data_IF_268738322587
#
_entry.id   IF_268738322587
#
_cell.length_a   1.000
_cell.length_b   1.000
_cell.length_c   1.000
_cell.angle_alpha   90.00
_cell.angle_beta   90.00
_cell.angle_gamma   90.00
#
_symmetry.space_group_name_H-M   'P 1'
#
loop_
_entity.id
_entity.type
_entity.pdbx_description
1 polymer ?
#
# COMPACT_ATOMS: atom_id res chain seq x y z
N UNK A 1 10.06 39.60 -70.70
CA UNK A 1 8.80 38.90 -70.19
C UNK A 1 9.29 37.35 -69.89
N UNK A 2 10.04 37.20 -68.81
CA UNK A 2 9.39 36.40 -67.46
C UNK A 2 10.50 36.55 -66.58
N UNK A 3 10.40 37.15 -65.46
CA UNK A 3 10.91 37.32 -64.15
C UNK A 3 11.42 35.60 -63.76
N UNK A 4 13.06 35.55 -63.00
CA UNK A 4 13.59 34.57 -62.58
C UNK A 4 13.11 34.78 -61.16
N UNK A 5 12.01 34.68 -60.06
CA UNK A 5 12.09 34.46 -58.87
C UNK A 5 12.54 33.42 -58.14
N UNK A 6 14.18 33.15 -57.92
CA UNK A 6 14.25 32.18 -56.48
C UNK A 6 13.34 32.47 -55.39
N UNK A 7 13.13 31.85 -54.67
CA UNK A 7 12.32 32.16 -53.23
C UNK A 7 13.43 32.39 -52.43
N UNK A 8 13.62 33.84 -52.26
CA UNK A 8 14.64 33.70 -50.64
C UNK A 8 13.38 33.53 -49.45
N UNK A 9 13.84 32.45 -49.18
CA UNK A 9 13.60 31.65 -47.83
C UNK A 9 14.08 32.49 -46.94
N UNK A 10 13.64 33.09 -46.28
CA UNK A 10 14.11 34.25 -45.43
C UNK A 10 14.73 33.40 -44.10
N UNK A 11 16.10 33.83 -43.59
CA UNK A 11 16.84 33.22 -42.42
C UNK A 11 15.84 32.93 -41.24
N UNK A 12 15.44 34.02 -40.72
CA UNK A 12 14.18 33.91 -40.27
C UNK A 12 13.29 32.52 -40.33
N UNK A 13 12.70 32.24 -41.26
CA UNK A 13 11.91 30.94 -41.34
C UNK A 13 12.62 29.47 -41.34
N UNK A 14 13.94 29.52 -41.58
CA UNK A 14 14.59 28.72 -41.80
C UNK A 14 14.86 28.10 -39.70
N UNK A 15 14.94 29.50 -39.50
CA UNK A 15 15.53 29.63 -37.81
C UNK A 15 14.08 28.90 -37.00
N UNK A 16 12.93 29.11 -37.79
CA UNK A 16 11.74 28.93 -36.88
C UNK A 16 11.36 27.10 -37.58
N UNK A 17 11.76 26.48 -38.60
CA UNK A 17 11.11 25.18 -38.79
C UNK A 17 12.81 24.47 -37.89
N UNK A 18 13.71 25.15 -37.65
CA UNK A 18 15.00 24.56 -36.94
C UNK A 18 14.53 24.42 -35.33
N UNK A 19 13.91 25.12 -35.19
CA UNK A 19 13.10 25.45 -33.69
C UNK A 19 12.06 24.76 -33.29
N UNK A 20 11.37 24.70 -34.28
CA UNK A 20 9.81 23.34 -34.41
C UNK A 20 10.63 21.90 -34.11
N UNK A 21 11.37 21.67 -34.83
CA UNK A 21 11.86 20.49 -34.97
C UNK A 21 12.69 20.04 -34.03
N UNK A 22 13.81 20.79 -33.16
CA UNK A 22 14.10 21.14 -31.91
C UNK A 22 13.22 20.31 -30.65
N UNK A 23 12.47 21.16 -30.80
CA UNK A 23 11.23 21.35 -29.45
C UNK A 23 10.55 20.12 -29.77
N UNK A 24 9.70 19.08 -31.52
CA UNK A 24 9.76 18.22 -31.14
C UNK A 24 10.31 16.83 -30.93
N UNK A 25 12.12 17.13 -31.26
CA UNK A 25 12.79 16.09 -30.41
C UNK A 25 13.03 16.19 -29.21
N UNK A 26 12.88 17.42 -28.38
CA UNK A 26 13.12 17.30 -26.70
C UNK A 26 11.64 16.61 -26.36
N UNK A 27 10.60 16.69 -26.97
CA UNK A 27 9.40 16.34 -26.47
C UNK A 27 9.63 14.78 -26.39
N UNK A 28 10.29 14.36 -27.94
CA UNK A 28 10.15 12.86 -28.27
C UNK A 28 10.73 12.13 -27.29
N UNK A 29 12.14 12.93 -26.70
CA UNK A 29 13.21 12.30 -25.90
C UNK A 29 12.66 12.11 -24.54
N UNK A 30 11.97 13.24 -24.20
CA UNK A 30 10.88 13.03 -22.73
C UNK A 30 9.53 11.78 -22.64
N UNK A 31 9.07 12.11 -23.73
CA UNK A 31 8.31 10.74 -23.68
C UNK A 31 9.35 9.44 -23.99
N UNK A 32 10.24 9.44 -24.67
CA UNK A 32 10.86 7.98 -24.16
C UNK A 32 11.37 7.72 -22.61
N UNK A 33 11.83 8.96 -22.36
CA UNK A 33 12.83 8.57 -20.50
C UNK A 33 11.51 8.27 -19.81
N UNK A 34 9.86 8.80 -19.78
CA UNK A 34 8.57 8.32 -19.23
C UNK A 34 8.65 7.11 -19.68
N UNK A 35 8.36 6.75 -20.88
CA UNK A 35 7.88 5.04 -20.54
C UNK A 35 8.92 4.60 -20.43
N UNK A 36 10.24 4.79 -20.23
CA UNK A 36 11.53 4.08 -19.82
C UNK A 36 11.04 3.62 -18.45
N UNK A 37 11.18 4.83 -17.54
CA UNK A 37 10.92 5.05 -16.38
C UNK A 37 9.48 3.99 -16.15
N UNK A 38 8.79 4.12 -16.81
CA UNK A 38 7.40 3.10 -16.27
C UNK A 38 7.59 1.69 -16.24
N UNK A 39 8.20 1.31 -17.67
CA UNK A 39 8.54 0.14 -17.12
C UNK A 39 9.64 -0.65 -16.43
N UNK A 40 10.48 0.39 -16.27
CA UNK A 40 11.65 -0.06 -15.16
C UNK A 40 10.71 -0.32 -14.04
N UNK A 41 9.68 0.70 -13.42
CA UNK A 41 8.97 0.34 -12.24
C UNK A 41 8.25 -0.89 -12.25
N UNK A 42 7.48 -1.02 -13.54
CA UNK A 42 6.69 -2.61 -14.05
C UNK A 42 7.83 -3.56 -13.48
N UNK A 43 8.31 -3.47 -14.16
CA UNK A 43 9.90 -4.84 -14.25
C UNK A 43 10.06 -4.92 -12.43
N UNK A 44 10.05 -3.72 -12.13
CA UNK A 44 10.49 -4.08 -10.30
C UNK A 44 9.78 -4.43 -9.40
N UNK A 45 8.08 -3.53 -9.69
CA UNK A 45 7.28 -4.29 -8.78
C UNK A 45 7.24 -5.48 -9.70
N UNK A 46 6.94 -6.12 -10.37
CA UNK A 46 6.77 -7.67 -11.00
C UNK A 46 7.86 -8.73 -10.29
N UNK A 47 9.71 -8.28 -10.35
CA UNK A 47 10.41 -8.49 -9.88
C UNK A 47 10.16 -8.80 -8.04
N UNK A 48 9.80 -7.71 -7.71
CA UNK A 48 9.46 -7.79 -5.90
C UNK A 48 8.09 -8.69 -5.40
N UNK A 49 7.11 -8.71 -6.55
CA UNK A 49 6.13 -9.82 -6.29
C UNK A 49 6.52 -11.05 -6.20
N UNK A 50 7.08 -11.66 -7.78
CA UNK A 50 8.10 -12.90 -7.30
C UNK A 50 9.02 -13.14 -5.99
N UNK A 51 9.60 -12.47 -5.85
CA UNK A 51 10.55 -12.40 -4.54
C UNK A 51 9.78 -12.81 -3.50
N UNK A 52 8.60 -12.01 -3.04
CA UNK A 52 7.97 -11.85 -2.20
C UNK A 52 6.94 -13.33 -2.14
N UNK A 53 6.27 -13.71 -2.99
CA UNK A 53 5.90 -15.05 -3.21
C UNK A 53 6.65 -16.14 -2.94
N UNK A 54 7.71 -15.83 -3.42
CA UNK A 54 9.05 -16.95 -2.95
C UNK A 54 9.64 -16.99 -1.65
N UNK A 55 9.46 -15.81 -1.04
CA UNK A 55 9.98 -15.67 0.07
C UNK A 55 8.92 -15.90 1.58
N UNK A 56 7.64 -16.16 1.11
CA UNK A 56 6.55 -16.70 1.76
C UNK A 56 6.90 -18.16 2.43
N UNK A 57 7.32 -18.32 3.51
CA UNK A 57 7.42 -19.63 3.81
C UNK A 57 6.81 -20.92 3.76
N UNK A 58 6.57 -21.67 3.00
CA UNK A 58 4.42 -22.59 2.90
C UNK A 58 4.19 -23.00 3.96
N UNK A 59 5.55 -23.15 4.72
CA UNK A 59 4.87 -23.56 5.89
C UNK A 59 3.69 -23.03 6.94
N UNK A 60 3.10 -24.03 7.55
CA UNK A 60 1.78 -23.51 8.42
C UNK A 60 2.16 -22.81 9.40
N UNK A 61 3.71 -23.40 10.08
CA UNK A 61 4.50 -23.12 11.73
C UNK A 61 3.76 -21.84 11.21
N UNK A 62 4.13 -20.70 10.00
CA UNK A 62 3.89 -19.05 10.52
C UNK A 62 2.62 -18.82 11.00
N UNK A 63 1.74 -19.52 10.23
CA UNK A 63 -0.17 -19.09 10.72
C UNK A 63 -0.09 -19.97 12.09
N UNK A 64 0.16 -20.90 12.52
CA UNK A 64 0.39 -21.58 13.80
C UNK A 64 0.72 -20.88 14.82
N UNK A 65 2.43 -19.81 14.47
CA UNK A 65 2.62 -19.39 15.59
C UNK A 65 2.04 -17.91 15.60
N UNK A 66 1.80 -17.10 14.43
CA UNK A 66 0.76 -15.81 14.71
C UNK A 66 -0.62 -15.86 15.36
N UNK A 67 -1.11 -16.99 15.18
CA UNK A 67 -2.34 -17.43 15.67
C UNK A 67 -1.69 -17.76 17.47
N UNK A 68 -0.52 -18.53 18.00
CA UNK A 68 -0.40 -18.66 19.26
C UNK A 68 -0.34 -17.15 20.05
N UNK A 69 0.52 -16.27 18.89
CA UNK A 69 1.03 -14.93 19.86
C UNK A 69 -0.34 -14.46 20.08
N UNK A 70 -1.38 -14.39 18.43
CA UNK A 70 -2.91 -13.48 18.74
C UNK A 70 -3.11 -14.22 19.90
N UNK A 71 -3.70 -15.59 20.17
CA UNK A 71 -4.49 -16.30 21.20
C UNK A 71 -3.63 -15.85 22.80
N UNK A 72 -2.28 -15.69 23.31
CA UNK A 72 -1.70 -15.08 24.34
C UNK A 72 -1.84 -13.60 24.31
N UNK A 73 -2.38 -12.95 23.58
CA UNK A 73 -2.43 -11.75 23.50
C UNK A 73 -4.06 -11.44 23.88
N UNK A 74 -5.06 -12.09 23.62
CA UNK A 74 -6.43 -12.25 24.05
C UNK A 74 -6.20 -12.58 25.28
N UNK A 75 -5.55 -13.71 25.76
CA UNK A 75 -5.52 -14.56 27.36
C UNK A 75 -5.08 -13.48 28.66
N UNK A 76 -4.02 -12.85 27.92
CA UNK A 76 -3.40 -11.58 28.75
C UNK A 76 -4.54 -10.04 28.88
N UNK A 77 -5.19 -9.65 28.06
CA UNK A 77 -6.54 -8.68 27.83
C UNK A 77 -7.22 -9.06 28.76
N UNK A 78 -7.90 -10.43 28.67
CA UNK A 78 -8.62 -11.65 29.54
C UNK A 78 -8.20 -11.08 31.13
N UNK A 79 -7.14 -11.25 31.23
CA UNK A 79 -6.65 -11.27 32.46
C UNK A 79 -6.52 -10.00 33.38
N UNK A 80 -6.03 -9.00 32.20
CA UNK A 80 -6.27 -7.17 32.83
C UNK A 80 -7.60 -7.11 33.02
N UNK A 81 -8.82 -7.32 31.63
CA UNK A 81 -9.75 -7.32 32.08
C UNK A 81 -10.76 -7.92 34.03
N UNK A 82 -10.13 -9.20 34.02
CA UNK A 82 -10.54 -9.71 35.16
C UNK A 82 -9.65 -9.11 36.25
N UNK A 83 -8.65 -8.83 36.32
CA UNK A 83 -7.84 -7.76 37.09
C UNK A 83 -8.65 -5.95 37.31
N UNK A 84 -8.88 -5.85 36.43
CA UNK A 84 -9.82 -4.96 36.58
C UNK A 84 -11.20 -4.61 37.41
N UNK A 85 -11.69 -5.75 36.67
CA UNK A 85 -12.88 -6.43 37.84
C UNK A 85 -13.09 -6.52 39.48
N UNK A 86 -11.24 -7.06 39.60
CA UNK A 86 -11.46 -8.24 41.00
C UNK A 86 -10.65 -6.15 41.73
N UNK A 87 -10.01 -5.52 41.25
CA UNK A 87 -9.04 -4.95 41.77
C UNK A 87 -10.14 -3.07 41.55
N UNK A 88 -10.47 -2.66 42.29
CA UNK A 88 -11.49 -1.32 42.07
C UNK A 88 -9.86 -0.21 42.01
N UNK A 89 -9.01 -0.51 41.81
CA UNK A 89 -7.91 0.17 42.23
C UNK A 89 -7.38 1.35 40.89
N UNK A 90 -7.94 2.33 41.35
CA UNK A 90 -8.07 3.74 40.36
C UNK A 90 -8.66 4.57 39.29
N UNK A 91 -9.34 3.87 38.69
CA UNK A 91 -10.16 4.70 37.52
C UNK A 91 -11.69 4.52 38.57
N UNK A 92 -12.34 5.14 38.69
CA UNK A 92 -13.80 5.65 38.94
C UNK A 92 -14.58 5.50 38.31
N UNK A 93 -14.47 4.04 37.70
CA UNK A 93 -15.55 3.70 36.26
C UNK A 93 -16.89 2.85 37.11
N UNK A 94 -17.89 2.93 37.12
CA UNK A 94 -18.98 2.61 37.72
C UNK A 94 -19.43 1.02 37.29
N UNK A 95 -19.27 -0.15 38.32
CA UNK A 95 -19.71 -1.03 37.95
C UNK A 95 -20.49 -1.93 36.52
N UNK A 96 -21.21 -0.76 35.90
CA UNK A 96 -22.45 -1.27 35.21
C UNK A 96 -21.35 -0.91 34.00
N UNK A 97 -20.71 -0.02 34.16
CA UNK A 97 -19.12 -0.06 32.80
C UNK A 97 -18.18 -1.14 32.83
N UNK A 98 -17.81 -1.62 33.84
CA UNK A 98 -17.03 -2.94 34.11
C UNK A 98 -17.71 -4.05 33.61
N UNK A 99 -19.12 -4.19 33.53
CA UNK A 99 -19.94 -4.95 33.26
C UNK A 99 -20.22 -4.90 31.83
N UNK A 100 -20.45 -4.22 31.38
CA UNK A 100 -20.51 -3.54 29.86
C UNK A 100 -19.54 -3.73 29.23
N UNK A 101 -18.16 -3.61 29.52
CA UNK A 101 -17.05 -3.16 28.64
C UNK A 101 -16.75 -5.11 28.79
N UNK A 102 -16.41 -5.66 29.71
CA UNK A 102 -16.03 -7.03 30.30
C UNK A 102 -17.44 -7.92 29.19
N UNK A 103 -18.79 -8.16 29.28
CA UNK A 103 -19.62 -8.32 28.19
C UNK A 103 -19.05 -7.95 26.49
N UNK A 104 -19.04 -6.58 26.50
CA UNK A 104 -18.56 -6.25 25.00
C UNK A 104 -17.01 -7.25 24.82
N UNK A 105 -15.98 -7.16 24.95
CA UNK A 105 -15.13 -7.89 25.10
C UNK A 105 -15.49 -9.86 25.07
N UNK A 106 -16.77 -9.73 25.45
CA UNK A 106 -16.38 -11.46 25.41
C UNK A 106 -17.61 -11.62 24.39
N UNK A 107 -18.19 -10.62 23.69
CA UNK A 107 -18.66 -11.09 22.94
C UNK A 107 -17.72 -11.42 21.67
N UNK A 108 -17.01 -10.39 21.24
CA UNK A 108 -16.04 -10.46 20.36
C UNK A 108 -14.73 -11.46 20.19
N UNK A 109 -14.27 -12.04 21.69
CA UNK A 109 -14.10 -13.17 21.31
C UNK A 109 -15.02 -14.77 21.03
N UNK A 110 -16.16 -14.68 21.07
CA UNK A 110 -17.15 -15.55 21.05
C UNK A 110 -17.64 -15.44 19.31
N UNK A 111 -17.18 -14.18 19.04
CA UNK A 111 -17.56 -14.09 17.32
C UNK A 111 -16.58 -14.72 16.79
N UNK A 112 -14.40 -14.24 17.61
CA UNK A 112 -13.97 -14.55 16.66
C UNK A 112 -13.74 -16.15 16.78
N UNK A 113 -14.45 -16.81 17.64
CA UNK A 113 -14.16 -18.66 18.03
C UNK A 113 -15.60 -19.10 16.69
N UNK A 114 -16.56 -18.55 16.41
CA UNK A 114 -17.60 -18.68 16.17
C UNK A 114 -17.47 -19.23 14.31
N UNK A 115 -15.97 -17.94 13.98
CA UNK A 115 -15.87 -17.82 12.55
C UNK A 115 -14.56 -18.86 12.17
N UNK A 116 -14.19 -19.12 13.65
CA UNK A 116 -13.35 -19.69 13.00
C UNK A 116 -13.59 -21.41 12.68
N UNK A 117 -14.63 -22.28 13.23
CA UNK A 117 -15.52 -23.12 12.90
C UNK A 117 -16.06 -23.49 11.83
N UNK A 118 -16.19 -22.08 10.65
CA UNK A 118 -16.62 -22.31 9.16
C UNK A 118 -15.51 -22.38 8.66
N UNK A 119 -14.32 -22.11 8.69
CA UNK A 119 -13.22 -22.19 7.44
C UNK A 119 -12.42 -23.02 7.65
#
# INVERSE_FOLDING_TARGET
>A
MYWIIQPIISKSALVTELTYKFADFDRICTCVACITDLFSSLLLDSLLGIVIINSIPTEWQLIENFWKIVFLSIEQLENVINWLTQNPAGLKLNDALNTFLSNFFLYHIHLWKCKEQHI
#
